data_IF_543377664907
#
_entry.id   IF_543377664907
#
_cell.length_a   1.000
_cell.length_b   1.000
_cell.length_c   1.000
_cell.angle_alpha   90.00
_cell.angle_beta   90.00
_cell.angle_gamma   90.00
#
_symmetry.space_group_name_H-M   'P 1'
#
loop_
_entity.id
_entity.type
_entity.pdbx_description
1 polymer ?
#
# COMPACT_ATOMS: atom_id res chain seq x y z
N UNK A 1 1.02 -15.25 -16.08
CA UNK A 1 -0.20 -14.57 -17.21
C UNK A 1 0.48 -13.29 -17.58
N UNK A 2 0.89 -13.12 -18.33
CA UNK A 2 0.72 -11.07 -18.31
C UNK A 2 -0.31 -10.88 -18.20
N UNK A 3 -0.50 -9.46 -17.23
CA UNK A 3 -1.47 -8.39 -17.15
C UNK A 3 -2.26 -7.89 -18.78
N UNK A 4 -3.24 -7.38 -18.74
CA UNK A 4 -4.01 -6.66 -19.88
C UNK A 4 -3.05 -5.64 -20.25
N UNK A 5 -1.77 -5.24 -19.94
CA UNK A 5 -0.70 -4.43 -20.62
C UNK A 5 0.48 -4.73 -20.76
N UNK A 6 0.78 -6.63 -20.86
CA UNK A 6 1.74 -7.30 -21.42
C UNK A 6 2.78 -7.60 -20.27
N UNK A 7 2.69 -6.64 -19.29
CA UNK A 7 3.85 -6.72 -17.93
C UNK A 7 3.84 -7.94 -17.46
N UNK A 8 5.09 -8.52 -17.22
CA UNK A 8 5.40 -9.71 -16.20
C UNK A 8 5.03 -9.38 -14.49
N UNK A 9 3.85 -9.04 -14.26
CA UNK A 9 3.83 -9.02 -12.79
C UNK A 9 3.73 -10.20 -11.78
N UNK A 10 4.57 -10.32 -10.83
CA UNK A 10 4.46 -10.86 -9.78
C UNK A 10 3.55 -10.22 -8.39
N UNK A 11 2.29 -10.82 -8.13
CA UNK A 11 2.08 -10.41 -7.07
C UNK A 11 2.38 -11.13 -5.85
N UNK A 12 2.35 -9.90 -4.74
CA UNK A 12 2.99 -9.27 -3.46
C UNK A 12 1.61 -9.31 -2.64
N UNK A 13 0.87 -8.85 -2.26
CA UNK A 13 -0.42 -8.80 -1.66
C UNK A 13 -1.42 -8.11 -1.89
N UNK A 14 -2.83 -8.42 -1.57
CA UNK A 14 -3.83 -7.75 -1.43
C UNK A 14 -4.28 -7.13 -0.03
N UNK A 15 -5.11 -5.94 -0.63
CA UNK A 15 -5.16 -4.60 0.49
C UNK A 15 -7.05 -5.47 1.15
N UNK A 16 -7.46 -5.88 0.58
CA UNK A 16 -8.47 -6.47 1.10
C UNK A 16 -8.76 -8.10 2.05
N UNK A 17 -9.88 -7.87 2.70
CA UNK A 17 -10.21 -9.35 3.47
C UNK A 17 -11.56 -9.98 2.25
N UNK A 18 -12.08 -10.82 2.82
CA UNK A 18 -13.50 -11.53 2.30
C UNK A 18 -14.07 -10.33 1.22
N UNK A 19 -13.86 -9.82 0.36
CA UNK A 19 -14.53 -9.19 -0.77
C UNK A 19 -15.08 -9.68 -1.42
N UNK A 20 -16.17 -9.38 -2.34
CA UNK A 20 -16.98 -9.73 -3.90
C UNK A 20 -16.71 -8.38 -4.87
N UNK A 21 -15.80 -7.25 -4.51
CA UNK A 21 -15.12 -6.13 -5.10
C UNK A 21 -14.19 -6.68 -5.30
N UNK A 22 -13.56 -5.44 -6.45
CA UNK A 22 -12.41 -5.25 -7.21
C UNK A 22 -11.03 -4.46 -5.65
N UNK A 23 -9.96 -5.37 -5.82
CA UNK A 23 -9.53 -5.41 -4.64
C UNK A 23 -7.77 -4.51 -4.93
N UNK A 24 -7.70 -3.68 -3.96
CA UNK A 24 -5.96 -2.90 -4.20
C UNK A 24 -5.43 -4.57 -4.39
N UNK A 25 -4.18 -3.77 -5.39
CA UNK A 25 -3.34 -5.31 -5.37
C UNK A 25 -1.84 -4.70 -5.23
N UNK A 26 -0.94 -5.22 -4.67
CA UNK A 26 0.67 -4.87 -4.74
C UNK A 26 1.45 -5.76 -5.50
N UNK A 27 1.98 -5.08 -6.81
CA UNK A 27 2.94 -6.16 -7.63
C UNK A 27 4.41 -5.65 -7.43
N UNK A 28 5.58 -6.38 -8.01
CA UNK A 28 6.59 -6.27 -8.64
C UNK A 28 6.31 -6.20 -10.26
N UNK A 29 6.61 -5.55 -11.09
CA UNK A 29 6.78 -5.51 -12.69
C UNK A 29 8.13 -5.30 -12.65
N UNK A 30 8.54 -6.65 -13.21
CA UNK A 30 9.72 -6.82 -13.63
C UNK A 30 10.56 -6.43 -15.32
N UNK A 31 9.44 -5.90 -15.65
CA UNK A 31 9.48 -5.53 -17.40
C UNK A 31 9.55 -3.60 -17.21
N UNK A 32 9.36 -3.45 -16.31
CA UNK A 32 9.11 -2.09 -15.85
C UNK A 32 10.72 -1.17 -15.23
N UNK A 33 10.92 -0.12 -15.53
CA UNK A 33 12.41 0.40 -15.39
C UNK A 33 12.08 0.68 -13.23
N UNK A 34 13.46 1.04 -13.11
CA UNK A 34 13.52 0.60 -11.47
C UNK A 34 12.76 1.86 -10.71
N UNK A 35 13.19 2.59 -11.63
CA UNK A 35 12.06 4.06 -10.66
C UNK A 35 10.26 3.57 -10.57
N UNK A 36 9.87 2.40 -11.25
CA UNK A 36 8.50 2.12 -11.85
C UNK A 36 7.95 1.15 -10.88
N UNK A 37 9.01 -0.36 -10.53
CA UNK A 37 8.81 -1.61 -10.73
C UNK A 37 7.94 -1.97 -9.70
N UNK A 38 7.76 -1.00 -8.53
CA UNK A 38 6.74 -1.59 -7.46
C UNK A 38 4.95 -0.95 -7.96
N UNK A 39 4.21 -1.84 -8.47
CA UNK A 39 2.84 -0.95 -8.59
C UNK A 39 1.62 -1.57 -7.50
N UNK A 40 1.48 -0.59 -6.86
CA UNK A 40 -0.02 -0.30 -5.94
C UNK A 40 -1.32 0.02 -7.42
N UNK A 41 -1.92 -1.01 -7.54
CA UNK A 41 -3.52 -1.13 -8.43
C UNK A 41 -4.45 -0.70 -7.19
N UNK A 42 -5.37 -0.17 -7.60
CA UNK A 42 -6.64 0.26 -6.59
C UNK A 42 -7.67 -0.92 -7.29
N UNK A 43 -8.85 -0.45 -6.54
CA UNK A 43 -10.26 -1.34 -7.08
C UNK A 43 -10.52 -0.92 -8.82
N UNK A 44 -10.65 0.18 -8.79
CA UNK A 44 -10.99 0.82 -10.28
C UNK A 44 -9.81 1.38 -11.49
N UNK A 45 -8.82 0.43 -11.29
CA UNK A 45 -8.04 0.52 -11.63
C UNK A 45 -6.79 1.28 -11.95
N UNK A 46 -6.69 2.34 -10.89
CA UNK A 46 -5.77 3.51 -10.89
C UNK A 46 -4.65 2.70 -10.58
N UNK A 47 -3.38 3.13 -10.80
CA UNK A 47 -1.56 2.78 -10.52
C UNK A 47 -1.20 3.64 -9.97
N UNK A 48 -0.12 3.65 -8.57
CA UNK A 48 0.44 3.77 -7.88
C UNK A 48 2.07 3.23 -8.38
N UNK A 49 2.87 4.37 -9.23
CA UNK A 49 4.23 3.07 -9.37
C UNK A 49 5.23 3.89 -8.33
N UNK A 50 6.30 3.39 -7.56
CA UNK A 50 7.11 3.73 -7.48
C UNK A 50 8.31 2.82 -7.68
N UNK A 51 9.79 3.41 -6.92
CA UNK A 51 10.95 2.21 -7.22
C UNK A 51 11.17 1.64 -6.09
N UNK A 52 11.94 0.61 -6.34
CA UNK A 52 11.92 -0.36 -5.41
C UNK A 52 12.94 0.19 -3.95
N UNK A 53 13.08 1.31 -3.81
CA UNK A 53 14.18 2.02 -2.50
C UNK A 53 12.67 2.46 -2.26
N UNK A 54 12.05 2.87 -2.94
CA UNK A 54 10.63 3.58 -1.92
C UNK A 54 10.44 2.82 -1.14
N UNK A 55 9.97 1.09 -1.91
CA UNK A 55 9.56 0.17 -0.66
C UNK A 55 10.21 0.05 0.07
N UNK A 56 11.76 -0.43 -0.07
CA UNK A 56 12.30 -0.34 1.17
C UNK A 56 12.77 0.52 2.08
N UNK A 57 12.23 1.96 1.81
CA UNK A 57 11.95 2.93 2.84
C UNK A 57 10.95 2.95 3.57
N UNK A 58 9.88 2.52 3.00
CA UNK A 58 8.77 2.11 3.90
C UNK A 58 8.85 0.80 4.59
N UNK A 59 9.57 -0.26 4.27
CA UNK A 59 10.25 -1.78 5.53
C UNK A 59 11.03 -1.19 6.24
N UNK A 60 11.88 -0.18 5.88
CA UNK A 60 12.77 0.42 7.15
C UNK A 60 11.74 0.66 8.48
N UNK A 61 11.10 1.75 7.89
CA UNK A 61 10.03 2.58 8.77
C UNK A 61 9.02 1.45 9.72
N UNK A 62 8.73 0.30 9.10
CA UNK A 62 8.29 -0.72 9.59
C UNK A 62 9.28 -1.51 10.61
N UNK A 63 10.32 -1.83 10.52
CA UNK A 63 11.19 -2.49 11.06
C UNK A 63 11.55 -1.72 12.23
N UNK A 64 11.89 -0.40 11.75
CA UNK A 64 12.69 0.79 13.09
C UNK A 64 11.51 1.22 14.22
N UNK A 65 9.77 0.12 13.69
CA UNK A 65 9.02 1.18 14.41
C UNK A 65 8.11 2.21 14.03
N UNK A 66 9.21 3.32 13.32
CA UNK A 66 8.35 4.32 12.74
C UNK A 66 7.41 4.36 12.56
N UNK A 67 6.98 3.72 11.52
CA UNK A 67 5.28 3.69 11.30
C UNK A 67 4.49 3.20 12.17
N UNK A 68 4.77 2.53 12.84
CA UNK A 68 3.87 2.42 14.12
C UNK A 68 3.49 3.28 14.78
N UNK A 69 4.58 4.23 15.46
CA UNK A 69 4.94 5.36 16.09
C UNK A 69 3.36 6.11 15.14
N UNK A 70 3.44 6.17 13.84
CA UNK A 70 2.52 7.26 13.63
C UNK A 70 1.47 7.04 13.42
N UNK A 71 1.14 5.56 13.41
CA UNK A 71 -0.20 4.85 13.34
C UNK A 71 -1.08 5.38 14.73
N UNK A 72 -0.69 4.93 15.92
CA UNK A 72 -0.62 5.35 17.20
C UNK A 72 -0.85 6.42 17.73
N UNK A 73 -0.24 7.56 16.73
CA UNK A 73 -0.79 8.67 17.30
C UNK A 73 -1.84 9.12 16.09
N UNK A 74 -1.98 9.05 15.16
CA UNK A 74 -3.01 8.53 14.20
C UNK A 74 -4.65 8.25 14.82
N UNK A 75 -4.53 6.68 16.37
CA UNK A 75 -5.29 6.39 17.02
C UNK A 75 -5.59 6.87 17.97
N UNK A 76 -4.57 7.64 18.76
CA UNK A 76 -4.85 8.56 20.18
C UNK A 76 -5.62 9.67 19.71
N UNK A 77 -5.07 10.50 18.64
CA UNK A 77 -6.12 12.19 18.28
C UNK A 77 -7.09 11.49 18.03
N UNK A 78 -7.68 10.22 17.09
CA UNK A 78 -9.50 9.98 16.92
C UNK A 78 -9.77 9.50 17.86
N UNK A 79 -9.19 8.89 19.06
CA UNK A 79 -9.75 9.06 20.49
C UNK A 79 -10.46 9.97 21.03
N UNK A 80 -9.06 11.17 21.05
CA UNK A 80 -9.30 12.56 21.97
C UNK A 80 -10.18 12.96 20.79
N UNK A 81 -10.96 13.32 19.72
CA UNK A 81 -11.99 14.11 18.86
C UNK A 81 -13.37 13.06 19.71
N UNK A 82 -13.25 11.89 19.61
CA UNK A 82 -14.55 11.09 20.10
C UNK A 82 -15.04 11.81 21.63
N UNK A 83 -14.33 11.89 22.89
CA UNK A 83 -14.24 12.78 24.19
C UNK A 83 -15.15 14.15 24.01
N UNK A 84 -14.68 14.43 23.01
CA UNK A 84 -15.29 15.85 22.78
C UNK A 84 -16.19 16.34 22.24
N UNK A 85 -16.82 15.33 21.69
CA UNK A 85 -18.19 15.61 20.51
C UNK A 85 -19.17 15.01 22.05
N UNK A 86 -18.88 14.25 23.32
CA UNK A 86 -19.85 13.48 23.64
C UNK A 86 -20.14 14.37 25.23
N UNK A 87 -19.75 15.58 25.47
CA UNK A 87 -20.27 16.33 26.44
C UNK A 87 -20.97 17.64 26.38
#
# INVERSE_FOLDING_TARGET
>A
MPDADGATRQHLTTFCGKCSCGCPQLFVDHDAPAERRIVLMDDFGQQVQMSVDQLYEIIDQAKSGALESVLDSALAVTSGIQDAAGQ
#
